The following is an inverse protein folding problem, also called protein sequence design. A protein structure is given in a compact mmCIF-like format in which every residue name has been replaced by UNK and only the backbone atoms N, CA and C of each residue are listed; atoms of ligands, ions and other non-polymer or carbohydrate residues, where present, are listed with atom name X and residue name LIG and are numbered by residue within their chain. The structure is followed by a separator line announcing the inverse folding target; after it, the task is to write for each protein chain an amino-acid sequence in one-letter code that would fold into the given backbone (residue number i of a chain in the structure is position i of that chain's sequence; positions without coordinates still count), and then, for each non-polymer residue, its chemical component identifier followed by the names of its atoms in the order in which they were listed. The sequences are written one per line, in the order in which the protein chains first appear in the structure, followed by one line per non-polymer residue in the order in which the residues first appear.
data_IF_512680025410
#
_entry.id   IF_512680025410
#
_cell.length_a   1.000
_cell.length_b   1.000
_cell.length_c   1.000
_cell.angle_alpha   90.00
_cell.angle_beta   90.00
_cell.angle_gamma   90.00
#
_symmetry.space_group_name_H-M   'P 1'
#
loop_
_entity.id
_entity.type
_entity.pdbx_description
1 polymer ?
#
# COMPACT_ATOMS: atom_id res chain seq x y z
N UNK A 1 -27.10 12.00 -2.62
CA UNK A 1 -27.51 11.33 -1.64
C UNK A 1 -26.06 9.70 -2.07
N UNK A 2 -24.77 9.43 -1.06
CA UNK A 2 -24.34 8.51 -1.63
C UNK A 2 -24.72 7.08 -1.43
N UNK A 3 -24.75 6.07 -1.88
CA UNK A 3 -25.35 5.02 -1.65
C UNK A 3 -24.52 3.92 -1.46
N UNK A 4 -24.71 3.92 -0.33
CA UNK A 4 -23.61 2.65 0.99
C UNK A 4 -24.51 1.49 0.63
N UNK A 5 -23.87 0.04 0.30
CA UNK A 5 -24.41 -1.04 0.39
C UNK A 5 -24.74 -1.22 2.20
N UNK A 6 -24.84 -2.34 2.14
CA UNK A 6 -25.01 -2.97 3.68
C UNK A 6 -23.28 -2.97 4.86
N UNK A 7 -22.44 -3.17 3.69
CA UNK A 7 -21.38 -2.97 4.60
C UNK A 7 -20.40 -1.97 4.79
N UNK A 8 -21.32 -0.72 4.34
CA UNK A 8 -21.15 0.52 4.55
C UNK A 8 -20.04 1.21 3.32
N UNK A 9 -19.85 0.49 2.11
CA UNK A 9 -18.91 1.21 1.43
C UNK A 9 -19.96 1.83 -0.07
N UNK A 10 -19.26 2.83 -0.81
CA UNK A 10 -19.71 3.72 -1.87
C UNK A 10 -19.84 2.56 -2.54
N UNK A 11 -20.76 2.39 -3.48
CA UNK A 11 -21.23 1.40 -4.50
C UNK A 11 -20.74 1.72 -5.85
N UNK A 12 -20.12 3.05 -5.74
CA UNK A 12 -19.10 3.67 -6.66
C UNK A 12 -17.67 3.69 -6.83
N UNK A 13 -16.60 2.88 -6.55
CA UNK A 13 -15.35 2.51 -6.86
C UNK A 13 -15.56 2.50 -8.39
N UNK A 14 -15.32 3.62 -8.73
CA UNK A 14 -14.91 3.77 -10.18
C UNK A 14 -13.56 2.95 -10.30
N UNK A 15 -13.50 2.04 -11.39
CA UNK A 15 -12.24 1.08 -12.00
C UNK A 15 -10.84 2.13 -11.68
N UNK A 16 -10.19 1.39 -11.44
CA UNK A 16 -8.66 2.50 -11.72
C UNK A 16 -7.62 1.43 -12.30
N UNK A 17 -6.48 2.57 -12.59
CA UNK A 17 -5.26 2.17 -13.52
C UNK A 17 -4.35 1.44 -12.61
N UNK A 18 -3.85 0.39 -13.07
CA UNK A 18 -2.35 0.29 -12.27
C UNK A 18 -1.52 0.97 -10.77
N UNK A 19 -1.58 2.08 -11.02
CA UNK A 19 -1.14 2.89 -10.44
C UNK A 19 -2.44 3.91 -9.33
N UNK A 20 -3.50 2.96 -9.29
CA UNK A 20 -4.77 3.48 -8.64
C UNK A 20 -5.43 4.69 -9.17
N UNK A 21 -5.24 5.44 -9.98
CA UNK A 21 -6.07 6.62 -10.97
C UNK A 21 -6.85 5.89 -11.16
N UNK A 22 -8.32 6.71 -10.98
CA UNK A 22 -9.76 6.61 -11.57
C UNK A 22 -9.89 6.55 -13.12
N UNK A 23 -10.14 5.15 -13.48
CA UNK A 23 -10.68 5.43 -15.22
C UNK A 23 -12.16 5.64 -15.27
N UNK A 24 -12.19 6.19 -16.65
CA UNK A 24 -13.79 6.54 -17.14
C UNK A 24 -14.52 5.09 -16.78
N UNK A 25 -16.18 5.69 -16.55
CA UNK A 25 -17.24 4.27 -16.57
C UNK A 25 -16.52 3.56 -17.77
N UNK A 26 -16.65 1.90 -16.86
CA UNK A 26 -16.95 1.33 -18.27
C UNK A 26 -15.32 0.67 -18.85
N UNK A 27 -14.71 1.51 -18.66
CA UNK A 27 -13.09 1.11 -18.99
C UNK A 27 -12.80 -0.46 -18.02
N UNK A 28 -11.99 -1.29 -18.02
CA UNK A 28 -11.83 -2.41 -17.35
C UNK A 28 -10.19 -2.04 -16.58
N UNK A 29 -10.48 -2.00 -15.36
CA UNK A 29 -9.28 -1.24 -14.77
C UNK A 29 -8.35 -2.81 -13.71
N UNK A 30 -7.65 -2.56 -13.00
CA UNK A 30 -7.15 -3.43 -11.74
C UNK A 30 -8.20 -3.67 -10.84
N UNK A 31 -8.32 -4.92 -10.28
CA UNK A 31 -9.54 -5.97 -9.56
C UNK A 31 -8.70 -5.35 -8.43
N UNK A 32 -9.55 -4.50 -7.36
CA UNK A 32 -9.45 -4.55 -6.08
C UNK A 32 -9.38 -5.89 -4.72
N UNK A 33 -8.46 -5.43 -4.48
CA UNK A 33 -7.78 -6.33 -3.27
C UNK A 33 -9.47 -6.74 -2.77
N UNK A 34 -9.28 -8.38 -2.42
CA UNK A 34 -10.60 -8.84 -1.56
C UNK A 34 -10.56 -8.15 -0.26
N UNK A 35 -11.78 -7.77 0.27
CA UNK A 35 -11.95 -7.15 1.84
C UNK A 35 -11.47 -8.03 2.61
N UNK A 36 -11.15 -9.36 3.03
CA UNK A 36 -11.00 -10.61 3.81
C UNK A 36 -9.62 -10.85 3.56
N UNK A 37 -8.77 -9.93 3.47
CA UNK A 37 -7.29 -10.51 2.83
C UNK A 37 -6.98 -10.94 4.10
N UNK A 38 -5.99 -12.15 4.06
CA UNK A 38 -5.36 -12.53 5.08
C UNK A 38 -4.15 -11.60 5.90
N UNK A 39 -4.61 -11.23 7.32
CA UNK A 39 -3.46 -10.04 7.52
C UNK A 39 -2.20 -10.71 8.43
N UNK A 40 -2.25 -11.53 8.36
CA UNK A 40 -0.66 -12.18 9.09
C UNK A 40 0.58 -11.91 8.42
N UNK A 41 1.37 -11.20 9.35
CA UNK A 41 2.47 -11.09 8.79
C UNK A 41 3.27 -11.34 7.32
N UNK A 42 3.02 -13.23 7.39
CA UNK A 42 3.41 -13.73 6.52
C UNK A 42 3.21 -13.94 4.86
N UNK A 43 1.88 -13.35 5.19
CA UNK A 43 0.40 -13.61 3.97
C UNK A 43 0.75 -12.39 3.24
N UNK A 44 0.44 -10.76 4.30
CA UNK A 44 0.78 -9.45 3.63
C UNK A 44 2.29 -9.22 2.85
N UNK A 45 3.30 -9.60 3.99
CA UNK A 45 4.82 -9.60 3.50
C UNK A 45 4.75 -10.62 1.76
N UNK A 46 4.13 -11.59 1.65
CA UNK A 46 4.11 -12.54 0.10
C UNK A 46 3.26 -11.74 -0.51
N UNK A 47 1.95 -11.53 0.03
CA UNK A 47 0.72 -10.97 -0.95
C UNK A 47 1.51 -9.20 -2.00
N UNK A 48 1.93 -8.24 -0.65
CA UNK A 48 2.81 -7.27 -1.20
C UNK A 48 3.97 -7.03 -1.80
N UNK A 49 4.86 -8.21 -1.87
CA UNK A 49 5.98 -8.83 -2.71
C UNK A 49 5.50 -9.16 -3.99
N UNK A 50 4.34 -10.30 -4.07
CA UNK A 50 3.75 -10.22 -5.53
C UNK A 50 3.23 -9.08 -6.28
N UNK A 51 2.25 -8.16 -5.59
CA UNK A 51 2.04 -7.14 -6.09
C UNK A 51 2.79 -6.29 -6.40
N UNK A 52 4.61 -5.81 -5.60
CA UNK A 52 5.32 -4.95 -6.28
C UNK A 52 6.18 -5.98 -7.43
N UNK A 53 5.93 -7.18 -7.85
CA UNK A 53 6.70 -7.80 -8.56
C UNK A 53 5.99 -7.60 -9.89
N UNK A 54 4.53 -7.76 -9.89
CA UNK A 54 3.24 -7.01 -11.02
C UNK A 54 3.18 -5.70 -11.22
N UNK A 55 4.46 -4.72 -10.44
CA UNK A 55 4.55 -3.27 -11.00
C UNK A 55 3.07 -2.83 -10.57
N UNK A 56 2.45 -3.19 -9.37
CA UNK A 56 1.03 -2.48 -8.27
C UNK A 56 1.41 -2.10 -7.38
N UNK A 57 2.07 -1.14 -7.01
CA UNK A 57 2.83 -0.79 -5.92
C UNK A 57 1.45 0.17 -5.21
N UNK A 58 0.56 0.56 -5.59
CA UNK A 58 -1.14 0.87 -5.12
C UNK A 58 -1.34 -0.35 -4.22
N UNK A 59 -1.75 -1.36 -4.80
CA UNK A 59 -2.24 -2.17 -4.53
C UNK A 59 -1.47 -2.80 -3.30
N UNK A 60 -0.14 -3.35 -3.28
CA UNK A 60 0.79 -2.93 -2.26
C UNK A 60 0.57 -2.45 -1.12
N UNK A 61 0.32 -0.91 -1.58
CA UNK A 61 -0.14 0.28 -0.80
C UNK A 61 -1.22 -0.55 0.49
N UNK A 62 -2.51 -0.70 -0.62
CA UNK A 62 -3.31 -1.21 0.46
C UNK A 62 -3.51 -2.56 0.86
N UNK A 63 -2.58 -3.60 0.71
CA UNK A 63 -2.22 -4.82 1.32
C UNK A 63 -1.64 -4.37 2.52
N UNK A 64 -0.61 -3.73 2.83
CA UNK A 64 0.09 -2.83 4.17
C UNK A 64 -0.68 -1.86 4.86
N UNK A 65 -1.46 -1.37 4.46
CA UNK A 65 -2.54 -0.81 5.24
C UNK A 65 -3.77 -1.47 6.01
N UNK A 66 -3.93 -2.55 5.29
CA UNK A 66 -4.93 -3.67 5.73
C UNK A 66 -3.77 -3.89 7.24
N UNK A 67 -2.73 -4.35 7.22
CA UNK A 67 -2.26 -4.88 8.21
C UNK A 67 -2.01 -4.11 9.38
N UNK A 68 -1.35 -2.51 9.19
CA UNK A 68 -1.60 -1.29 9.91
C UNK A 68 -2.34 -1.60 10.68
N UNK A 69 -3.81 -1.68 10.18
CA UNK A 69 -5.50 -1.26 10.87
C UNK A 69 -5.39 -2.03 11.95
N UNK A 70 -4.69 -2.97 12.21
CA UNK A 70 -5.33 -4.62 12.95
C UNK A 70 -3.99 -4.43 13.81
N UNK A 71 -3.20 -4.58 13.51
CA UNK A 71 -1.94 -4.45 14.28
C UNK A 71 -1.68 -3.79 15.51
N UNK A 72 -1.00 -4.29 16.70
CA UNK A 72 -0.54 -3.26 17.62
C UNK A 72 0.63 -2.53 17.69
N UNK A 73 1.29 -2.09 18.72
CA UNK A 73 2.21 -1.25 18.64
C UNK A 73 3.22 -2.06 19.53
N UNK A 74 4.42 -1.87 19.04
CA UNK A 74 4.84 -1.34 17.86
C UNK A 74 5.02 -1.50 16.67
N UNK A 75 4.16 -2.66 15.84
CA UNK A 75 4.07 -3.05 14.66
C UNK A 75 3.69 -2.28 13.90
N UNK A 76 2.38 -1.48 14.26
CA UNK A 76 1.70 -0.71 13.71
C UNK A 76 2.12 0.26 13.15
N UNK A 77 2.66 1.62 14.16
CA UNK A 77 3.65 2.13 13.67
C UNK A 77 4.87 1.61 12.16
N UNK A 78 5.12 0.25 12.42
CA UNK A 78 6.54 0.64 11.34
C UNK A 78 5.44 -0.22 10.09
N UNK A 79 4.70 -1.14 10.31
CA UNK A 79 3.37 -1.37 9.07
C UNK A 79 2.94 -0.18 8.38
N UNK A 80 2.57 0.94 9.03
CA UNK A 80 2.08 2.27 8.87
C UNK A 80 3.27 2.95 7.48
N UNK A 81 4.63 2.66 8.30
CA UNK A 81 6.32 3.32 7.28
C UNK A 81 5.89 2.46 6.39
N UNK A 82 6.02 1.03 6.04
CA UNK A 82 5.80 0.29 5.30
C UNK A 82 4.60 0.28 3.90
N UNK A 83 3.39 0.98 4.27
CA UNK A 83 2.70 1.35 3.49
C UNK A 83 3.18 2.24 2.76
N UNK A 84 3.62 3.58 3.91
CA UNK A 84 4.05 4.68 3.11
C UNK A 84 4.97 4.72 2.10
N UNK A 85 6.34 3.31 2.06
CA UNK A 85 7.08 3.79 1.12
C UNK A 85 6.37 3.01 -0.42
N UNK A 86 5.21 1.77 -0.06
CA UNK A 86 4.67 1.63 -1.71
C UNK A 86 4.00 2.71 -2.11
N UNK A 87 3.25 3.55 -1.43
CA UNK A 87 2.42 4.90 -2.11
C UNK A 87 3.39 6.01 -2.34
N UNK A 88 4.94 5.62 -2.25
CA UNK A 88 5.66 6.85 -2.42
C UNK A 88 6.21 6.32 -3.40
N UNK A 89 6.39 4.88 -4.12
CA UNK A 89 6.79 4.49 -5.18
C UNK A 89 5.63 4.47 -6.29
N UNK A 90 4.09 4.50 -5.80
CA UNK A 90 3.00 5.03 -6.65
C UNK A 90 2.89 6.68 -6.83
N UNK A 91 3.46 7.47 -6.50
CA UNK A 91 3.71 9.21 -6.43
C UNK A 91 4.60 8.84 -7.20
N UNK A 92 5.83 8.43 -7.20
CA UNK A 92 7.18 8.42 -7.99
C UNK A 92 6.40 8.22 -9.45
N UNK A 93 6.07 6.92 -9.44
CA UNK A 93 5.98 6.45 -11.07
C UNK A 93 4.34 7.09 -11.34
N UNK A 94 4.02 7.72 -10.86
CA UNK A 94 2.86 8.94 -11.17
C UNK A 94 3.18 10.37 -11.96
N UNK A 95 4.65 10.26 -11.26
CA UNK A 95 5.54 11.45 -12.26
C UNK A 95 5.24 12.72 -11.03
N UNK A 96 5.05 12.38 -9.82
CA UNK A 96 5.20 13.10 -9.16
C UNK A 96 6.04 13.05 -7.78
N UNK A 97 7.17 13.43 -7.88
CA UNK A 97 8.55 13.77 -7.19
C UNK A 97 8.54 13.86 -5.96
N UNK A 98 7.82 15.22 -5.95
CA UNK A 98 7.76 15.98 -4.53
C UNK A 98 6.79 15.49 -3.70
N UNK A 99 5.99 15.07 -4.19
CA UNK A 99 4.40 14.31 -3.10
C UNK A 99 5.48 12.68 -2.91
N UNK A 100 6.34 11.82 -3.56
CA UNK A 100 7.05 10.97 -3.39
C UNK A 100 7.93 11.23 -2.18
N UNK A 101 8.47 12.20 -1.93
CA UNK A 101 10.31 12.58 -1.18
C UNK A 101 9.37 12.55 0.37
N UNK A 102 8.12 13.36 -0.02
CA UNK A 102 7.18 13.89 1.16
C UNK A 102 6.91 12.54 1.83
N UNK A 103 6.37 11.66 1.08
CA UNK A 103 5.64 10.60 2.03
C UNK A 103 6.66 9.75 2.63
N UNK A 104 8.06 9.28 1.74
CA UNK A 104 9.00 8.43 1.69
C UNK A 104 9.87 8.93 3.38
N UNK A 105 9.96 10.24 3.27
CA UNK A 105 10.59 10.79 4.56
C UNK A 105 9.52 10.42 5.84
N UNK A 106 8.17 10.64 6.04
CA UNK A 106 7.03 10.25 6.70
C UNK A 106 6.97 8.72 7.09
N UNK A 107 7.27 7.94 5.93
CA UNK A 107 7.41 6.82 5.89
C UNK A 107 8.67 5.82 6.69
N UNK A 108 10.03 6.47 6.35
CA UNK A 108 11.35 6.36 7.09
C UNK A 108 11.27 6.94 8.94
N UNK A 109 10.70 7.56 9.11
CA UNK A 109 10.06 8.54 10.87
C UNK A 109 9.48 6.91 11.49
N UNK A 110 8.35 6.68 10.35
CA UNK A 110 7.66 5.71 10.94
C UNK A 110 8.27 4.30 11.58
N UNK A 111 8.92 3.19 10.14
CA UNK A 111 9.75 2.78 10.77
C UNK A 111 10.74 2.63 11.56
N UNK A 112 11.23 3.90 11.72
CA UNK A 112 12.60 4.04 12.95
C UNK A 112 11.85 4.20 14.28
N UNK A 113 10.14 4.49 14.29
CA UNK A 113 9.65 4.75 15.65
C UNK A 113 9.06 2.99 15.92
N UNK A 114 8.65 2.68 14.90
CA UNK A 114 8.35 1.32 15.16
C UNK A 114 8.82 -0.03 14.84
N UNK A 115 8.70 -1.31 15.30
CA UNK A 115 9.36 -2.44 14.88
C UNK A 115 8.26 -3.26 14.31
N UNK A 116 9.48 -3.81 13.13
CA UNK A 116 8.77 -5.03 12.23
C UNK A 116 8.73 -6.57 12.45
N UNK A 117 8.18 -7.29 12.32
CA UNK A 117 8.41 -8.22 12.59
C UNK A 117 9.64 -9.12 12.20
N UNK A 118 10.42 -10.03 11.85
CA UNK A 118 11.38 -10.77 11.68
C UNK A 118 11.29 -10.98 9.50
N UNK A 119 9.91 -11.30 9.75
CA UNK A 119 9.46 -11.62 7.98
C UNK A 119 9.56 -10.49 7.43
N UNK A 120 9.17 -9.54 7.29
CA UNK A 120 8.77 -8.60 6.72
C UNK A 120 10.29 -7.20 6.60
N UNK A 121 11.19 -7.92 6.89
CA UNK A 121 12.63 -7.47 6.82
C UNK A 121 13.04 -6.88 5.71
N UNK A 122 13.17 -8.11 4.72
CA UNK A 122 13.18 -8.07 3.55
C UNK A 122 12.58 -7.28 2.63
N UNK A 123 11.31 -7.76 2.49
CA UNK A 123 10.25 -6.60 2.03
C UNK A 123 10.47 -5.31 2.04
N UNK A 124 10.57 -4.71 3.46
CA UNK A 124 11.36 -3.40 4.23
C UNK A 124 12.58 -3.03 3.62
N UNK A 125 13.62 -3.94 2.89
CA UNK A 125 14.56 -3.66 2.76
C UNK A 125 14.48 -3.64 0.86
N UNK A 126 13.80 -3.94 0.51
CA UNK A 126 12.93 -3.74 -1.11
C UNK A 126 12.51 -2.46 -1.14
N UNK A 127 11.64 -2.41 -0.45
CA UNK A 127 10.61 -1.14 -0.79
C UNK A 127 11.77 0.12 -0.34
N UNK A 128 12.81 0.73 0.64
CA UNK A 128 13.60 0.79 0.82
C UNK A 128 14.29 1.11 -0.78
N UNK A 129 14.69 0.32 -1.47
CA UNK A 129 15.56 0.47 -2.59
C UNK A 129 14.75 0.97 -3.63
N UNK A 130 13.38 0.54 -3.57
CA UNK A 130 12.88 0.77 -4.95
C UNK A 130 12.43 2.07 -4.90
N UNK A 131 12.10 2.97 -3.40
CA UNK A 131 11.84 4.39 -3.33
C UNK A 131 13.28 5.50 -3.14
N UNK A 132 14.59 4.65 -2.79
CA UNK A 132 15.40 5.36 -3.12
C UNK A 132 15.86 6.49 -4.32
N UNK A 133 15.21 6.32 -5.31
CA UNK A 133 15.10 6.89 -6.69
C UNK A 133 16.63 6.81 -7.29
N UNK A 134 16.62 7.08 -8.80
CA UNK A 134 18.23 7.33 -9.12
C UNK A 134 18.48 8.76 -8.49
#
# INVERSE_FOLDING_TARGET
MRDRDSSGRPRNARPRDELGRPLPTGCHGVEPLPEDIDTSADAVVALAGHLLDQGLPFQAHEALEAVWKVASEPERTAWKGMAQLAVALTHAMRGNATGAVRVRERGLLNLAAGELPAVALALRDRLLDLTSGP
#
